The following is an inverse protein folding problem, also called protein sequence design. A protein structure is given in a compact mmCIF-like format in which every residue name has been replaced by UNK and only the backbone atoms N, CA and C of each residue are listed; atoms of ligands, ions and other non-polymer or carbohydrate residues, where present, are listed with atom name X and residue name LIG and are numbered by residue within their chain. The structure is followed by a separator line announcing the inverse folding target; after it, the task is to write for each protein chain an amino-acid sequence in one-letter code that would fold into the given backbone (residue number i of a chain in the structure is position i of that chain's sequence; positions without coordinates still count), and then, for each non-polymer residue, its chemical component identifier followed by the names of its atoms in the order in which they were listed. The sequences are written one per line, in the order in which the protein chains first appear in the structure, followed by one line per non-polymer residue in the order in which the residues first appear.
data_IF_873569521637
#
_entry.id   IF_873569521637
#
_cell.length_a   1.000
_cell.length_b   1.000
_cell.length_c   1.000
_cell.angle_alpha   90.00
_cell.angle_beta   90.00
_cell.angle_gamma   90.00
#
_symmetry.space_group_name_H-M   'P 1'
#
loop_
_entity.id
_entity.type
_entity.pdbx_description
1 polymer ?
#
# COMPACT_ATOMS: atom_id res chain seq x y z
N UNK A 1 5.78 -2.64 -37.60
CA UNK A 1 4.43 -2.04 -36.94
C UNK A 1 4.28 -2.13 -35.44
N UNK A 2 4.48 -1.12 -34.85
CA UNK A 2 4.11 -0.27 -33.92
C UNK A 2 2.82 -0.75 -33.16
N UNK A 3 3.04 -1.86 -31.97
CA UNK A 3 1.97 -2.33 -31.12
C UNK A 3 2.34 -2.02 -29.46
N UNK A 4 2.06 -0.64 -29.23
CA UNK A 4 1.60 -0.34 -28.09
C UNK A 4 1.77 -1.46 -26.46
N UNK A 5 3.35 -1.42 -25.96
CA UNK A 5 3.37 -1.82 -24.65
C UNK A 5 3.10 -0.98 -23.38
N UNK A 6 1.97 -0.72 -22.81
CA UNK A 6 2.08 -0.12 -21.35
C UNK A 6 2.67 -1.49 -20.25
N UNK A 7 3.98 -1.49 -20.66
CA UNK A 7 4.98 -2.30 -19.75
C UNK A 7 5.80 -1.90 -18.93
N UNK A 8 5.29 -0.26 -18.83
CA UNK A 8 6.00 0.28 -17.88
C UNK A 8 6.03 -0.06 -16.23
N UNK A 9 4.46 0.15 -15.85
CA UNK A 9 4.22 0.06 -14.39
C UNK A 9 4.20 -1.27 -13.74
N UNK A 10 4.03 -2.45 -14.42
CA UNK A 10 4.30 -4.22 -13.93
C UNK A 10 5.96 -4.20 -13.83
N UNK A 11 6.71 -3.49 -14.85
CA UNK A 11 8.38 -3.40 -14.72
C UNK A 11 8.81 -3.03 -13.67
N UNK A 12 8.48 -2.38 -12.37
CA UNK A 12 8.89 -2.00 -11.07
C UNK A 12 8.75 -3.04 -10.51
N UNK A 13 9.34 -3.41 -9.36
CA UNK A 13 10.04 -4.65 -8.41
C UNK A 13 8.40 -4.71 -7.58
N UNK A 14 8.00 -5.78 -7.28
CA UNK A 14 7.17 -5.80 -6.45
C UNK A 14 6.98 -4.39 -4.99
N UNK A 15 7.97 -4.66 -4.23
CA UNK A 15 8.38 -3.35 -3.17
C UNK A 15 8.10 -2.23 -3.61
N UNK A 16 8.87 -1.56 -4.86
CA UNK A 16 8.34 -0.46 -5.22
C UNK A 16 6.66 0.05 -5.47
N UNK A 17 6.04 -1.26 -5.64
CA UNK A 17 4.75 -0.59 -6.25
C UNK A 17 4.04 -0.73 -4.92
N UNK A 18 4.34 -1.51 -3.52
CA UNK A 18 3.53 -1.39 -2.70
C UNK A 18 3.83 -0.45 -1.65
N UNK A 19 5.20 0.15 -2.09
CA UNK A 19 5.75 1.22 -1.60
C UNK A 19 4.45 2.56 -2.17
N UNK A 20 4.84 2.40 -3.47
CA UNK A 20 3.69 3.45 -4.14
C UNK A 20 2.69 3.44 -3.69
N UNK A 21 1.56 2.01 -3.94
CA UNK A 21 0.47 2.17 -3.26
C UNK A 21 0.24 2.97 -1.61
N UNK A 22 1.16 2.67 -1.20
CA UNK A 22 1.03 3.24 0.67
C UNK A 22 1.47 5.26 0.31
N UNK A 23 2.40 5.53 -0.16
CA UNK A 23 2.50 6.47 -0.53
C UNK A 23 1.24 7.45 -1.18
N UNK A 24 0.38 7.05 -2.36
CA UNK A 24 -0.37 7.91 -2.90
C UNK A 24 -1.71 7.04 -1.91
N UNK A 25 -1.89 6.58 -1.54
CA UNK A 25 -3.33 6.77 -0.22
C UNK A 25 -2.84 7.60 1.04
N UNK A 26 -1.66 7.18 1.80
CA UNK A 26 -1.32 8.00 2.86
C UNK A 26 -0.83 9.52 2.76
N UNK A 27 0.23 9.38 1.83
CA UNK A 27 0.54 10.97 1.55
C UNK A 27 -0.29 12.03 1.49
N UNK A 28 -1.44 11.83 1.21
CA UNK A 28 -2.89 12.99 0.91
C UNK A 28 -2.88 13.85 2.38
N UNK A 29 -3.38 12.33 2.72
CA UNK A 29 -3.72 12.71 4.33
C UNK A 29 -3.07 12.90 5.27
N UNK A 30 -2.10 12.65 5.35
CA UNK A 30 -0.75 13.16 6.24
C UNK A 30 -0.50 14.97 5.82
N UNK A 31 -0.66 14.92 4.61
CA UNK A 31 -0.45 16.54 4.10
C UNK A 31 -1.65 17.36 4.61
N UNK A 32 -2.38 17.02 4.35
CA UNK A 32 -3.71 17.55 4.94
C UNK A 32 -3.43 18.02 6.62
N UNK A 33 -3.09 16.76 7.07
CA UNK A 33 -3.17 16.66 8.50
C UNK A 33 -1.69 17.68 8.89
N UNK A 34 -1.11 17.44 8.66
CA UNK A 34 0.32 18.54 8.70
C UNK A 34 0.24 19.85 8.77
N UNK A 35 -0.91 20.30 7.66
CA UNK A 35 -1.26 21.60 7.46
C UNK A 35 -2.52 22.17 8.45
N UNK A 36 -3.21 21.35 9.03
CA UNK A 36 -4.26 21.40 9.89
C UNK A 36 -3.99 21.15 11.54
N UNK A 37 -2.86 20.83 11.69
CA UNK A 37 -2.58 20.37 13.16
C UNK A 37 -1.24 20.74 13.33
N UNK A 38 -0.65 21.36 14.34
CA UNK A 38 0.53 22.16 14.81
C UNK A 38 1.40 20.86 15.05
N UNK A 39 2.58 20.77 14.52
CA UNK A 39 3.54 19.45 14.47
C UNK A 39 3.64 19.32 16.10
N UNK A 40 4.42 19.71 16.21
CA UNK A 40 4.70 20.26 17.92
C UNK A 40 3.69 19.74 19.10
N UNK A 41 2.30 20.04 19.00
CA UNK A 41 0.89 19.90 19.28
C UNK A 41 0.51 18.73 19.45
N UNK A 42 0.77 17.72 18.28
CA UNK A 42 0.15 16.57 17.65
C UNK A 42 0.96 15.26 17.25
N UNK A 43 3.06 15.51 17.69
CA UNK A 43 2.88 14.81 17.57
C UNK A 43 2.88 12.98 17.44
N UNK A 44 2.05 13.12 18.82
CA UNK A 44 1.80 11.60 18.93
C UNK A 44 0.52 11.14 17.83
N UNK A 45 0.14 12.00 17.43
CA UNK A 45 -0.65 11.94 16.24
C UNK A 45 -0.34 11.93 15.01
N UNK A 46 0.79 12.28 14.61
CA UNK A 46 1.91 12.09 13.32
C UNK A 46 2.59 10.69 13.07
N UNK A 47 3.26 10.21 14.53
CA UNK A 47 3.51 8.88 14.30
C UNK A 47 2.79 8.20 13.71
N UNK A 48 1.07 7.96 13.69
CA UNK A 48 0.98 7.09 12.86
C UNK A 48 1.55 6.98 11.30
N UNK A 49 1.07 8.34 10.80
CA UNK A 49 1.93 8.38 9.62
C UNK A 49 3.05 8.09 9.41
N UNK A 50 3.70 7.76 10.42
CA UNK A 50 5.42 7.61 10.44
C UNK A 50 5.96 6.24 10.43
N UNK A 51 4.67 5.63 11.03
CA UNK A 51 4.71 3.82 11.53
C UNK A 51 4.32 3.53 10.36
N UNK A 52 3.27 3.88 9.62
CA UNK A 52 2.68 3.26 8.65
C UNK A 52 3.61 3.38 7.04
N UNK A 53 4.45 4.20 7.22
CA UNK A 53 5.27 4.79 6.06
C UNK A 53 6.77 4.03 6.46
N UNK A 54 7.14 3.73 7.68
CA UNK A 54 8.27 2.40 8.45
C UNK A 54 8.25 1.13 7.53
N UNK A 55 6.52 0.76 8.31
CA UNK A 55 5.95 -0.23 8.24
C UNK A 55 6.47 -1.08 6.46
N UNK A 56 5.81 0.08 5.72
CA UNK A 56 5.83 0.07 4.24
C UNK A 56 7.33 0.44 3.63
N UNK A 57 8.20 0.96 4.34
CA UNK A 57 9.29 0.95 3.47
C UNK A 57 9.98 -0.50 4.09
N UNK A 58 9.71 -0.81 4.76
CA UNK A 58 10.57 -2.19 5.48
C UNK A 58 10.01 -3.30 4.25
N UNK A 59 8.92 -3.47 4.44
CA UNK A 59 8.44 -4.24 3.34
C UNK A 59 8.69 -4.44 2.35
N UNK A 60 8.71 -2.70 1.46
CA UNK A 60 9.49 -2.49 0.38
C UNK A 60 10.62 -3.29 0.01
N UNK A 61 11.46 -2.72 1.13
CA UNK A 61 12.83 -3.51 1.37
C UNK A 61 12.69 -5.08 1.19
N UNK A 62 11.86 -5.77 1.98
CA UNK A 62 11.76 -7.25 2.07
C UNK A 62 11.30 -7.92 1.00
N UNK A 63 10.63 -7.15 0.20
CA UNK A 63 9.68 -7.70 -1.28
C UNK A 63 10.66 -7.29 -2.39
N UNK A 64 11.49 -6.37 -2.30
CA UNK A 64 12.94 -5.99 -2.92
C UNK A 64 13.92 -7.10 -3.36
N UNK A 65 14.43 -7.17 -1.87
CA UNK A 65 15.22 -8.48 -1.49
C UNK A 65 14.50 -10.07 -1.72
N UNK A 66 13.69 -10.40 -1.54
CA UNK A 66 13.19 -11.48 -2.05
C UNK A 66 13.04 -11.47 -3.87
N UNK A 67 12.73 -10.60 -4.42
CA UNK A 67 13.08 -10.51 -5.57
C UNK A 67 14.11 -10.48 -6.38
N UNK A 68 15.19 -10.13 -5.79
CA UNK A 68 16.46 -10.32 -5.89
C UNK A 68 17.07 -11.84 -5.93
N UNK A 69 16.78 -12.11 -4.73
CA UNK A 69 16.84 -13.48 -4.52
C UNK A 69 16.30 -14.67 -5.29
N UNK A 70 14.77 -14.40 -5.90
CA UNK A 70 14.35 -15.86 -6.00
C UNK A 70 14.04 -15.34 -7.57
N UNK A 71 14.00 -13.93 -8.44
CA UNK A 71 13.74 -13.31 -9.91
C UNK A 71 12.07 -14.20 -10.10
N UNK A 72 11.09 -14.17 -9.02
CA UNK A 72 10.46 -14.76 -9.49
C UNK A 72 9.35 -13.93 -10.31
N UNK A 73 9.28 -12.29 -10.02
CA UNK A 73 8.65 -11.52 -10.44
C UNK A 73 8.83 -11.15 -11.77
N UNK A 74 9.65 -11.70 -12.45
CA UNK A 74 10.17 -11.76 -14.09
C UNK A 74 9.46 -12.81 -14.57
N UNK A 75 9.35 -13.95 -13.66
CA UNK A 75 8.95 -15.33 -14.75
C UNK A 75 6.79 -15.26 -13.97
N UNK A 76 6.73 -14.35 -13.59
CA UNK A 76 5.61 -14.21 -13.31
C UNK A 76 4.61 -13.71 -13.89
N UNK A 77 3.02 -14.35 -14.31
CA UNK A 77 2.24 -13.93 -15.47
C UNK A 77 1.60 -12.67 -14.88
N UNK A 78 1.10 -12.00 -14.96
CA UNK A 78 0.13 -10.27 -14.78
C UNK A 78 -0.48 -10.49 -13.70
N UNK A 79 -1.48 -11.96 -13.78
CA UNK A 79 -2.38 -12.47 -12.80
C UNK A 79 -1.59 -12.30 -11.58
N UNK A 80 -0.76 -13.53 -11.77
CA UNK A 80 -0.06 -13.75 -10.36
C UNK A 80 0.47 -12.34 -9.93
N UNK A 81 1.17 -11.50 -10.58
CA UNK A 81 1.90 -9.83 -9.90
C UNK A 81 0.98 -9.32 -9.32
N UNK A 82 -0.46 -9.56 -10.04
CA UNK A 82 -1.27 -8.74 -9.37
C UNK A 82 -1.55 -9.19 -8.03
N UNK A 83 -2.33 -10.41 -7.69
CA UNK A 83 -2.52 -11.08 -6.52
C UNK A 83 -1.25 -11.27 -5.27
N UNK A 84 -0.20 -10.77 -5.31
CA UNK A 84 0.99 -10.70 -4.92
C UNK A 84 1.09 -9.46 -4.63
N UNK A 85 1.00 -8.65 -5.60
CA UNK A 85 0.92 -6.80 -4.79
C UNK A 85 -0.17 -6.19 -3.89
N UNK A 86 -1.41 -6.98 -4.14
CA UNK A 86 -2.73 -6.35 -3.22
C UNK A 86 -2.24 -7.44 -2.30
N UNK A 87 -1.77 -8.72 -1.86
CA UNK A 87 -1.82 -8.97 -1.24
C UNK A 87 -0.68 -8.91 0.21
N UNK A 88 0.54 -8.69 -0.77
CA UNK A 88 1.46 -7.54 0.01
C UNK A 88 1.46 -6.59 0.62
N UNK A 89 0.69 -5.77 -0.10
CA UNK A 89 -0.14 -4.34 0.48
C UNK A 89 -1.15 -4.84 1.93
N UNK A 90 -1.94 -5.88 1.73
CA UNK A 90 -2.78 -6.00 2.56
C UNK A 90 -2.17 -6.26 3.61
N UNK A 91 -0.63 -7.03 3.54
CA UNK A 91 -0.02 -8.09 4.60
C UNK A 91 0.23 -6.72 5.36
N UNK A 92 1.14 -5.70 4.42
CA UNK A 92 1.63 -4.25 4.75
C UNK A 92 0.71 -3.70 6.01
N UNK A 93 -0.10 -3.43 5.20
CA UNK A 93 -1.47 -2.67 6.22
C UNK A 93 -1.98 -2.96 7.52
N UNK A 94 -1.65 -4.87 7.31
CA UNK A 94 -2.49 -5.06 8.41
C UNK A 94 -1.45 -5.24 9.74
N UNK A 95 -0.32 -5.42 9.20
CA UNK A 95 0.86 -5.58 10.12
C UNK A 95 1.37 -4.05 10.34
N UNK A 96 0.93 -2.77 9.95
CA UNK A 96 0.68 -1.48 10.36
C UNK A 96 -0.18 -0.98 11.21
N UNK A 97 -1.40 -1.61 11.21
CA UNK A 97 -2.43 -1.50 12.02
C UNK A 97 -2.00 -2.25 13.31
N UNK A 98 -1.71 -3.56 13.51
CA UNK A 98 -1.36 -4.18 14.49
C UNK A 98 -0.26 -3.11 15.25
N UNK A 99 0.64 -2.77 14.13
CA UNK A 99 1.82 -1.58 15.15
C UNK A 99 1.00 -0.34 15.78
N UNK A 100 0.65 -0.03 15.05
CA UNK A 100 -0.58 1.19 15.19
C UNK A 100 -1.38 0.69 16.77
N UNK A 101 -2.14 -0.05 16.81
CA UNK A 101 -2.97 -0.69 18.54
C UNK A 101 -1.69 -1.19 19.38
N UNK A 102 -0.74 -2.02 19.02
CA UNK A 102 0.42 -2.19 20.28
C UNK A 102 0.62 -1.19 20.66
N UNK A 103 1.11 -0.09 19.59
CA UNK A 103 1.37 1.78 20.27
C UNK A 103 0.30 2.06 20.99
N UNK A 104 -0.86 1.99 20.79
CA UNK A 104 -2.47 3.03 21.01
C UNK A 104 -2.11 1.72 22.35
N UNK A 105 -2.23 0.89 22.45
CA UNK A 105 -2.25 -0.12 24.02
C UNK A 105 -1.36 0.49 24.74
N UNK A 106 -0.28 1.17 24.94
CA UNK A 106 0.78 1.33 25.61
C UNK A 106 0.55 3.26 25.54
N UNK A 107 -0.20 3.60 25.20
CA UNK A 107 -0.39 5.02 25.11
C UNK A 107 0.59 6.06 24.33
N UNK A 108 1.54 5.26 23.48
CA UNK A 108 2.17 6.43 22.52
C UNK A 108 1.54 6.78 21.42
N UNK A 109 0.78 6.29 20.95
CA UNK A 109 0.07 7.08 19.26
C UNK A 109 -1.06 7.46 20.44
N UNK A 110 -1.58 8.84 19.89
CA UNK A 110 -2.78 9.38 19.76
C UNK A 110 -3.22 9.83 18.95
N UNK A 111 -4.83 10.27 19.03
CA UNK A 111 -5.62 10.34 17.73
C UNK A 111 -5.99 12.05 18.00
N UNK A 112 -6.08 12.55 16.42
CA UNK A 112 -6.86 13.95 16.07
C UNK A 112 -8.02 14.56 17.04
N UNK A 113 -8.26 14.81 18.02
CA UNK A 113 -9.56 15.21 18.54
C UNK A 113 -10.60 14.72 18.54
N UNK A 114 -10.74 12.80 18.34
CA UNK A 114 -11.61 12.62 18.07
C UNK A 114 -12.54 12.48 16.69
N UNK A 115 -11.22 12.89 15.94
CA UNK A 115 -11.52 12.71 14.12
C UNK A 115 -11.76 11.46 13.91
N UNK A 116 -13.11 10.91 12.95
CA UNK A 116 -13.11 9.49 12.50
C UNK A 116 -11.96 9.18 11.10
N UNK A 117 -11.57 10.67 10.77
CA UNK A 117 -10.54 10.58 9.53
C UNK A 117 -8.87 10.22 10.33
N UNK A 118 -8.97 9.98 11.57
CA UNK A 118 -7.59 9.99 12.34
C UNK A 118 -7.56 8.96 12.47
N UNK A 119 -8.77 7.72 12.40
CA UNK A 119 -8.47 6.45 12.73
C UNK A 119 -7.75 5.30 12.16
N UNK A 120 -7.04 5.14 12.26
CA UNK A 120 -6.34 3.82 11.65
C UNK A 120 -6.60 2.77 10.95
N UNK A 121 -8.08 2.49 11.75
CA UNK A 121 -8.77 1.53 10.84
C UNK A 121 -9.32 1.94 9.56
N UNK A 122 -9.87 3.61 9.89
CA UNK A 122 -10.75 4.34 8.49
C UNK A 122 -9.60 5.11 7.38
N UNK A 123 -8.26 4.79 8.08
CA UNK A 123 -6.96 4.62 7.12
C UNK A 123 -7.07 3.31 6.49
N UNK A 124 -6.90 2.46 6.84
CA UNK A 124 -6.16 1.35 6.44
C UNK A 124 -7.37 -0.04 5.48
N UNK A 125 -8.01 -0.31 6.22
CA UNK A 125 -9.38 -0.86 5.75
C UNK A 125 -9.88 -0.47 4.70
N UNK A 126 -10.29 0.85 3.96
CA UNK A 126 -10.92 1.39 3.00
C UNK A 126 -9.61 1.34 1.65
N UNK A 127 -8.45 1.64 2.17
CA UNK A 127 -7.03 0.87 1.16
C UNK A 127 -7.12 0.12 0.63
N UNK A 128 -7.33 -1.02 1.67
CA UNK A 128 -7.15 -2.76 1.07
C UNK A 128 -8.24 -2.88 -0.21
N UNK A 129 -9.31 -2.37 0.70
CA UNK A 129 -10.42 -2.80 -0.30
C UNK A 129 -10.07 -1.97 -1.90
N UNK A 130 -10.04 -0.98 -1.87
CA UNK A 130 -9.94 0.00 -3.14
C UNK A 130 -8.77 -0.73 -4.10
N UNK A 131 -7.80 -0.98 -3.04
CA UNK A 131 -6.51 -1.76 -4.16
C UNK A 131 -6.85 -3.30 -4.55
N UNK A 132 -7.78 -3.56 -3.59
CA UNK A 132 -8.70 -5.14 -3.84
C UNK A 132 -9.59 -5.46 -5.56
N UNK A 133 -10.23 -3.83 -5.20
CA UNK A 133 -11.01 -3.68 -6.33
C UNK A 133 -10.60 -3.45 -7.57
N UNK A 134 -9.37 -2.65 -7.76
CA UNK A 134 -8.80 -2.33 -8.89
C UNK A 134 -7.84 -3.83 -9.28
N UNK A 135 -7.72 -4.60 -7.89
CA UNK A 135 -6.50 -5.62 -8.96
C UNK A 135 -7.80 -6.74 -9.77
N UNK A 136 -8.84 -6.83 -8.69
CA UNK A 136 -9.82 -7.83 -9.53
C UNK A 136 -10.64 -6.91 -11.11
N UNK A 137 -10.32 -5.86 -11.14
CA UNK A 137 -11.01 -5.49 -12.26
C UNK A 137 -9.82 -5.76 -13.52
N UNK A 138 -8.41 -5.51 -12.73
CA UNK A 138 -7.46 -5.79 -13.57
C UNK A 138 -7.43 -7.20 -14.27
N UNK A 139 -7.80 -7.89 -13.60
CA UNK A 139 -7.32 -9.58 -13.45
C UNK A 139 -8.71 -9.98 -14.49
N UNK A 140 -10.02 -9.64 -14.77
CA UNK A 140 -11.44 -9.42 -15.15
C UNK A 140 -10.92 -8.96 -16.55
N UNK A 141 -10.64 -7.93 -17.21
CA UNK A 141 -9.93 -6.95 -18.32
C UNK A 141 -8.22 -7.97 -18.62
N UNK A 142 -7.69 -8.57 -17.84
CA UNK A 142 -6.79 -9.64 -18.53
C UNK A 142 -7.48 -11.07 -19.30
N UNK A 143 -8.43 -11.41 -18.68
CA UNK A 143 -8.81 -12.74 -18.95
C UNK A 143 -9.65 -12.18 -20.15
N UNK A 144 -10.74 -11.34 -20.48
CA UNK A 144 -11.65 -10.85 -21.53
C UNK A 144 -10.56 -10.21 -22.55
N UNK A 145 -9.33 -9.72 -22.79
CA UNK A 145 -8.55 -9.57 -23.96
C UNK A 145 -8.24 -11.09 -23.88
N UNK A 146 -7.68 -12.45 -23.31
CA UNK A 146 -7.33 -13.40 -24.22
C UNK A 146 -8.41 -13.99 -24.45
N UNK A 147 -9.57 -13.49 -24.05
CA UNK A 147 -10.50 -14.53 -24.74
C UNK A 147 -10.74 -13.91 -26.26
N UNK A 148 -10.25 -12.87 -26.26
CA UNK A 148 -10.87 -12.03 -27.82
C UNK A 148 -9.75 -12.62 -28.81
N UNK A 149 -8.84 -12.45 -28.27
CA UNK A 149 -7.52 -13.25 -28.75
C UNK A 149 -7.71 -14.48 -29.63
N UNK A 150 -8.26 -15.72 -28.95
CA UNK A 150 -8.63 -16.94 -29.26
C UNK A 150 -9.55 -17.37 -30.42
#
# INVERSE_FOLDING_TARGET
MNTNKPRRFLAAVPGWIVFGMTAIWLAPFGIIHLIQFPLREYWNSHLLYGILFGVSILAMLILNSLESASGYWGRSGSTKKIIIVCGSYSLTMLVGLTALLMLDAVRIVGYYKGDAGGSPGMLVLPSVIFYWVIGLVCIGFSFIMRRSRR
#
